data_IF_272635411631
#
_entry.id   IF_272635411631
#
_cell.length_a   1.000
_cell.length_b   1.000
_cell.length_c   1.000
_cell.angle_alpha   90.00
_cell.angle_beta   90.00
_cell.angle_gamma   90.00
#
_symmetry.space_group_name_H-M   'P 1'
#
loop_
_entity.id
_entity.type
_entity.pdbx_description
1 polymer ?
#
# COMPACT_ATOMS: atom_id res chain seq x y z
N UNK A 1 -17.86 -11.85 3.84
CA UNK A 1 -16.55 -11.00 3.95
C UNK A 1 -15.81 -11.41 5.31
N UNK A 2 -14.12 -10.98 4.95
CA UNK A 2 -13.66 -11.32 5.98
C UNK A 2 -12.26 -10.38 5.90
N UNK A 3 -11.62 -9.98 7.02
CA UNK A 3 -10.52 -8.60 6.73
C UNK A 3 -9.23 -9.49 8.13
N UNK A 4 -8.01 -9.10 6.91
CA UNK A 4 -7.04 -10.11 7.82
C UNK A 4 -6.33 -8.74 8.14
N UNK A 5 -5.97 -8.54 8.99
CA UNK A 5 -5.05 -7.36 9.44
C UNK A 5 -3.93 -7.77 9.68
N UNK A 6 -3.14 -7.55 8.40
CA UNK A 6 -1.87 -8.40 7.99
C UNK A 6 -0.40 -7.27 8.48
N UNK A 7 -0.99 -6.12 8.79
CA UNK A 7 0.17 -6.01 9.40
C UNK A 7 -0.77 -4.16 9.68
N UNK A 8 0.52 -3.44 10.49
CA UNK A 8 -0.19 -1.98 11.02
C UNK A 8 -1.32 -2.32 12.74
N UNK A 9 -1.20 -4.07 12.60
CA UNK A 9 -1.97 -3.94 14.03
C UNK A 9 -1.70 -4.30 15.14
N UNK A 10 -1.72 -3.53 16.44
CA UNK A 10 -1.48 -3.08 17.67
C UNK A 10 0.16 -2.57 16.91
N UNK A 11 0.37 -1.79 16.07
CA UNK A 11 1.38 -1.33 15.55
C UNK A 11 1.11 -0.16 14.88
N UNK A 12 2.05 0.81 14.63
CA UNK A 12 2.21 2.01 13.36
C UNK A 12 2.34 1.69 11.99
N UNK A 13 3.53 1.53 11.87
CA UNK A 13 3.98 1.11 10.57
C UNK A 13 3.64 -0.77 9.85
N UNK A 14 4.19 -0.49 8.61
CA UNK A 14 3.99 -1.95 7.75
C UNK A 14 2.04 -1.84 7.34
N UNK A 15 1.39 -0.94 7.17
CA UNK A 15 -0.03 -1.07 6.77
C UNK A 15 -0.39 -2.22 5.33
N UNK A 16 -0.87 -3.09 6.09
CA UNK A 16 -2.09 -4.21 4.83
C UNK A 16 -2.71 -5.15 5.62
N UNK A 17 -4.08 -4.52 4.60
CA UNK A 17 -5.19 -5.37 5.15
C UNK A 17 -6.22 -6.18 4.13
N UNK A 18 -6.08 -7.54 3.98
CA UNK A 18 -6.83 -8.44 3.06
C UNK A 18 -7.86 -8.09 3.35
N UNK A 19 -8.41 -7.80 2.35
CA UNK A 19 -10.14 -8.21 2.43
C UNK A 19 -10.41 -9.32 1.71
N UNK A 20 -11.44 -10.10 2.08
CA UNK A 20 -11.88 -11.52 1.14
C UNK A 20 -13.40 -11.79 0.98
N UNK A 21 -13.78 -11.47 0.28
CA UNK A 21 -15.76 -11.62 -0.28
C UNK A 21 -16.03 -12.30 -1.52
N UNK A 22 -16.38 -13.21 -1.64
CA UNK A 22 -17.62 -13.23 -3.02
C UNK A 22 -16.26 -14.36 -3.57
N UNK A 23 -15.24 -15.01 -2.92
CA UNK A 23 -14.00 -15.25 -3.65
C UNK A 23 -12.70 -14.32 -4.09
N UNK A 24 -13.37 -13.18 -3.77
CA UNK A 24 -12.28 -11.84 -4.84
C UNK A 24 -11.72 -11.31 -3.61
N UNK A 25 -9.88 -11.03 -3.32
CA UNK A 25 -8.96 -10.84 -2.59
C UNK A 25 -8.31 -9.67 -2.95
N UNK A 26 -8.63 -8.19 -2.02
CA UNK A 26 -8.29 -7.30 -2.30
C UNK A 26 -7.55 -6.68 -1.55
N UNK A 27 -5.81 -6.00 -1.67
CA UNK A 27 -5.25 -5.98 -0.74
C UNK A 27 -5.67 -4.37 -0.26
N UNK A 28 -5.57 -3.70 0.89
CA UNK A 28 -5.22 -1.77 0.86
C UNK A 28 -4.31 -2.09 1.69
N UNK A 29 -2.96 -1.18 1.04
CA UNK A 29 -2.05 -0.79 1.65
C UNK A 29 -1.06 -1.88 1.27
N UNK A 30 -0.18 -1.22 1.22
CA UNK A 30 1.40 -2.35 1.12
C UNK A 30 2.76 -2.19 1.70
N UNK A 31 2.96 -1.66 3.19
CA UNK A 31 3.62 -0.82 4.08
C UNK A 31 5.37 -2.14 4.33
N UNK A 32 6.05 -1.12 3.91
CA UNK A 32 7.35 -1.58 5.32
C UNK A 32 6.86 -1.38 6.44
N UNK A 33 7.20 -2.83 7.41
CA UNK A 33 7.43 -2.76 8.33
C UNK A 33 8.84 -1.75 9.49
N UNK A 34 8.63 -1.23 10.16
CA UNK A 34 9.69 -0.36 10.32
C UNK A 34 9.89 -0.77 12.10
N UNK A 35 11.26 -1.43 11.95
CA UNK A 35 11.23 -1.70 13.79
C UNK A 35 12.75 -2.28 14.06
N UNK A 36 13.53 -3.06 14.70
CA UNK A 36 14.61 -3.87 14.86
C UNK A 36 14.93 -4.18 13.41
N UNK A 37 16.17 -4.38 13.03
CA UNK A 37 16.67 -5.18 11.45
C UNK A 37 16.07 -6.30 10.95
N UNK A 38 16.08 -6.97 12.17
CA UNK A 38 16.15 -8.81 11.93
C UNK A 38 14.17 -8.75 11.79
N UNK A 39 13.84 -8.46 12.40
CA UNK A 39 12.10 -8.38 13.18
C UNK A 39 11.73 -7.91 11.44
N UNK A 40 12.28 -6.41 10.82
CA UNK A 40 11.66 -5.72 9.79
C UNK A 40 12.15 -6.60 8.63
N UNK A 41 13.24 -7.20 8.89
CA UNK A 41 13.65 -7.64 7.61
C UNK A 41 12.80 -9.16 7.20
N UNK A 42 12.29 -9.91 8.24
CA UNK A 42 11.71 -10.75 8.53
C UNK A 42 10.01 -11.08 8.08
N UNK A 43 9.56 -9.75 8.65
CA UNK A 43 8.34 -9.62 8.52
C UNK A 43 8.05 -8.75 6.96
N UNK A 44 8.85 -8.53 6.58
CA UNK A 44 8.64 -7.21 5.27
C UNK A 44 9.00 -8.88 3.86
N UNK A 45 10.10 -9.62 4.04
CA UNK A 45 10.01 -10.78 3.33
C UNK A 45 8.96 -11.37 3.57
N UNK A 46 8.18 -11.92 4.09
CA UNK A 46 7.32 -13.13 4.45
C UNK A 46 6.00 -12.42 4.52
N UNK A 47 5.65 -11.92 3.63
CA UNK A 47 3.81 -11.35 3.96
C UNK A 47 3.34 -12.88 4.44
N UNK A 48 2.07 -12.63 5.28
CA UNK A 48 1.13 -13.51 6.28
C UNK A 48 -0.17 -14.07 4.87
N UNK A 49 0.45 -13.87 3.65
CA UNK A 49 -1.03 -14.28 2.41
C UNK A 49 0.39 -14.60 1.06
N UNK A 50 -0.62 -15.44 0.53
CA UNK A 50 -0.02 -15.56 -0.98
C UNK A 50 -0.32 -14.32 -1.99
N UNK A 51 0.57 -13.56 -2.60
CA UNK A 51 0.42 -12.70 -3.20
C UNK A 51 0.33 -13.12 -4.59
N UNK A 52 -0.32 -14.04 -5.09
CA UNK A 52 0.11 -14.46 -6.43
C UNK A 52 -1.67 -15.07 -6.37
N UNK A 53 -2.49 -14.89 -4.91
CA UNK A 53 -4.10 -14.93 -4.74
C UNK A 53 -4.62 -13.48 -4.82
N UNK A 54 -3.74 -12.04 -4.50
CA UNK A 54 -4.37 -10.98 -4.58
C UNK A 54 -4.82 -10.29 -6.04
N UNK A 55 -5.78 -9.94 -6.39
CA UNK A 55 -6.58 -9.90 -7.15
C UNK A 55 -6.78 -8.47 -7.85
N UNK A 56 -6.73 -7.43 -6.56
CA UNK A 56 -6.14 -6.48 -6.95
C UNK A 56 -5.79 -5.98 -5.62
N UNK A 57 -4.84 -4.59 -5.44
CA UNK A 57 -4.60 -3.60 -4.35
C UNK A 57 -5.01 -2.23 -4.60
N UNK A 58 -5.03 -1.45 -3.59
CA UNK A 58 -5.79 -0.21 -3.73
C UNK A 58 -4.83 0.53 -2.36
N UNK A 59 -3.93 1.29 -2.60
CA UNK A 59 -3.37 2.73 -2.16
C UNK A 59 -3.87 3.55 -1.48
N UNK A 60 -3.75 3.51 -0.40
CA UNK A 60 -4.33 5.04 -0.11
C UNK A 60 -3.35 6.48 0.46
N UNK A 61 -2.26 6.14 -0.28
CA UNK A 61 -0.60 7.33 -0.15
C UNK A 61 0.55 6.80 -0.44
N UNK A 62 1.33 7.77 -0.95
CA UNK A 62 2.78 7.06 -0.78
C UNK A 62 3.86 6.97 0.33
N UNK A 63 3.05 7.30 1.40
CA UNK A 63 4.49 7.28 3.00
C UNK A 63 5.21 5.92 2.53
N UNK A 64 6.09 5.04 2.88
CA UNK A 64 6.52 4.02 3.08
C UNK A 64 5.98 3.21 3.75
N UNK A 65 5.54 3.32 4.98
CA UNK A 65 4.73 2.39 5.68
C UNK A 65 3.43 1.76 5.04
N UNK A 66 3.06 2.51 4.07
CA UNK A 66 1.91 1.93 3.01
C UNK A 66 2.48 1.67 1.89
N UNK A 67 3.11 1.81 1.11
CA UNK A 67 3.39 1.66 -0.01
C UNK A 67 4.88 1.26 -0.03
N UNK A 68 5.74 0.81 0.90
CA UNK A 68 7.17 0.53 0.71
C UNK A 68 7.89 -0.89 -0.02
N UNK A 69 6.48 -1.90 0.96
CA UNK A 69 6.55 -3.33 0.08
C UNK A 69 5.73 -3.22 -1.28
N UNK A 70 5.63 -2.38 -1.59
CA UNK A 70 4.38 -3.25 -3.23
C UNK A 70 5.91 -3.83 -3.89
N UNK A 71 6.98 -3.36 -4.26
CA UNK A 71 7.99 -4.06 -4.92
C UNK A 71 8.08 -5.72 -4.85
N UNK A 72 7.89 -5.70 -3.23
CA UNK A 72 8.39 -7.45 -2.71
C UNK A 72 7.09 -8.26 -3.18
N UNK A 73 6.13 -7.57 -3.16
CA UNK A 73 4.50 -8.07 -3.55
C UNK A 73 4.96 -8.28 -4.83
N UNK A 74 5.29 -7.73 -5.93
CA UNK A 74 5.30 -7.80 -6.81
C UNK A 74 6.31 -8.64 -7.31
N UNK A 75 7.70 -8.74 -6.85
CA UNK A 75 8.38 -9.69 -6.62
C UNK A 75 8.24 -11.54 -6.35
N UNK A 76 7.21 -11.32 -5.55
CA UNK A 76 6.58 -12.68 -4.60
C UNK A 76 5.22 -13.03 -5.64
N UNK A 77 4.88 -12.33 -6.81
CA UNK A 77 4.18 -13.08 -7.92
C UNK A 77 2.59 -12.61 -8.08
N UNK A 78 2.33 -11.30 -7.12
CA UNK A 78 1.48 -10.18 -7.51
C UNK A 78 1.54 -9.89 -8.80
N UNK A 79 -0.01 -10.04 -9.24
CA UNK A 79 -0.43 -9.53 -11.08
C UNK A 79 -1.19 -8.86 -11.26
N UNK A 80 -2.00 -8.42 -10.28
CA UNK A 80 -3.21 -7.61 -10.50
C UNK A 80 -2.82 -6.03 -10.46
N UNK A 81 -3.75 -5.41 -10.70
CA UNK A 81 -3.49 -3.59 -10.57
C UNK A 81 -3.34 -3.05 -9.07
N UNK A 82 -2.32 -1.72 -9.33
CA UNK A 82 -2.33 -0.93 -8.08
C UNK A 82 -3.16 -0.13 -8.27
N UNK A 83 -4.24 0.21 -7.81
CA UNK A 83 -5.14 1.34 -7.93
C UNK A 83 -4.90 2.42 -6.95
N UNK A 84 -4.71 3.77 -7.52
CA UNK A 84 -4.16 4.94 -6.62
C UNK A 84 -4.68 6.41 -7.29
N UNK A 85 -4.49 7.18 -6.22
CA UNK A 85 -4.39 8.55 -6.89
C UNK A 85 -2.76 8.35 -7.82
N UNK A 86 -3.81 10.08 -8.64
CA UNK A 86 -2.44 9.99 -9.67
C UNK A 86 -1.01 10.71 -9.29
N UNK A 87 -0.98 11.72 -7.95
CA UNK A 87 0.06 12.46 -6.98
C UNK A 87 0.20 11.06 -6.27
N UNK A 88 -0.06 10.14 -5.68
CA UNK A 88 0.36 9.10 -5.33
C UNK A 88 1.06 8.12 -6.12
N UNK A 89 0.58 7.75 -7.11
CA UNK A 89 1.17 6.84 -8.62
C UNK A 89 2.96 7.74 -8.18
N UNK A 90 2.86 8.65 -8.84
CA UNK A 90 4.21 10.12 -9.41
C UNK A 90 4.99 9.99 -7.91
N UNK A 91 4.34 10.12 -6.55
CA UNK A 91 5.65 10.11 -5.79
C UNK A 91 6.15 8.64 -5.28
N UNK A 92 5.18 7.70 -5.33
CA UNK A 92 5.63 6.51 -5.47
C UNK A 92 6.46 6.11 -6.81
N UNK A 93 6.53 6.26 -7.53
CA UNK A 93 7.51 6.62 -8.48
C UNK A 93 9.00 6.49 -8.12
N UNK A 94 8.87 7.87 -7.71
CA UNK A 94 10.40 8.30 -6.80
C UNK A 94 10.93 8.18 -5.63
N UNK A 95 10.28 7.75 -4.87
CA UNK A 95 9.99 7.05 -3.40
C UNK A 95 10.64 5.42 -3.60
N UNK A 96 9.81 4.68 -4.39
CA UNK A 96 10.09 3.56 -3.83
C UNK A 96 11.59 3.03 -5.12
N UNK A 97 11.87 3.93 -5.60
CA UNK A 97 13.57 4.16 -6.09
C UNK A 97 14.46 4.27 -5.60
N UNK A 98 14.16 5.13 -4.64
CA UNK A 98 15.33 5.47 -3.96
C UNK A 98 15.38 4.89 -2.57
N UNK A 99 14.52 3.93 -2.35
CA UNK A 99 14.58 2.92 -1.23
C UNK A 99 14.94 2.03 -1.79
N UNK A 100 14.82 1.35 -3.08
CA UNK A 100 15.55 0.45 -3.71
C UNK A 100 16.97 0.50 -3.36
N UNK A 101 17.69 1.91 -4.11
CA UNK A 101 18.68 2.06 -4.22
C UNK A 101 19.43 2.43 -2.81
N UNK A 102 18.88 2.70 -2.09
CA UNK A 102 19.00 2.45 -0.52
C UNK A 102 19.58 1.43 0.18
N UNK A 103 18.67 0.35 -0.13
CA UNK A 103 18.88 -0.87 0.33
C UNK A 103 20.17 -1.39 -0.03
N UNK A 104 20.07 -1.43 -1.42
CA UNK A 104 21.11 -1.76 -2.45
C UNK A 104 22.76 -1.16 -1.83
N UNK A 105 23.06 -0.11 -1.55
CA UNK A 105 23.58 0.45 -1.17
C UNK A 105 24.21 0.07 0.46
N UNK A 106 22.94 -0.50 1.85
CA UNK A 106 23.49 -0.76 2.95
C UNK A 106 23.66 -1.91 2.63
N UNK A 107 22.96 -3.04 1.98
CA UNK A 107 23.43 -4.44 1.39
C UNK A 107 25.15 -4.52 1.13
N UNK A 108 25.30 -3.79 0.26
CA UNK A 108 26.62 -4.17 -0.59
C UNK A 108 27.70 -3.23 0.50
N UNK A 109 27.57 -2.39 1.72
CA UNK A 109 28.28 -1.71 2.84
C UNK A 109 28.29 -2.53 3.70
N UNK A 110 27.14 -3.47 4.06
CA UNK A 110 27.04 -4.06 5.49
C UNK A 110 28.12 -5.49 5.13
N UNK A 111 27.82 -6.32 3.70
CA UNK A 111 28.45 -7.09 2.94
C UNK A 111 29.77 -7.07 2.67
N UNK A 112 30.83 -5.80 2.74
CA UNK A 112 31.77 -5.08 2.35
C UNK A 112 32.79 -5.18 4.06
N UNK A 113 31.98 -4.73 4.50
CA UNK A 113 32.35 -4.28 6.63
C UNK A 113 32.36 -5.44 6.84
N UNK A 114 31.10 -6.33 6.82
CA UNK A 114 30.68 -7.60 7.94
C UNK A 114 30.97 -8.91 6.98
N UNK A 115 31.10 -8.82 5.99
CA UNK A 115 31.14 -10.61 5.22
C UNK A 115 32.05 -11.39 5.53
N UNK A 116 32.60 -11.69 6.46
CA UNK A 116 33.49 -12.64 7.35
C UNK A 116 32.73 -12.67 8.48
N UNK A 117 31.57 -11.83 8.96
CA UNK A 117 31.11 -12.01 10.07
C UNK A 117 29.88 -12.67 9.68
N UNK A 118 29.31 -12.86 8.37
CA UNK A 118 28.06 -13.08 8.27
C UNK A 118 27.84 -14.79 7.74
N UNK A 119 26.50 -15.43 8.26
CA UNK A 119 26.19 -17.06 7.93
C UNK A 119 26.32 -16.60 6.29
N UNK A 120 25.10 -15.70 5.59
CA UNK A 120 25.22 -15.24 4.56
C UNK A 120 25.30 -13.77 4.50
N UNK A 121 25.56 -13.57 2.88
CA UNK A 121 25.52 -12.31 2.33
C UNK A 121 23.66 -11.75 2.83
N UNK A 122 23.99 -10.32 2.99
CA UNK A 122 22.68 -9.71 2.96
C UNK A 122 22.50 -9.21 1.66
N UNK A 123 20.74 -9.62 1.28
CA UNK A 123 20.48 -9.15 0.35
C UNK A 123 19.27 -8.27 0.30
N UNK A 124 18.98 -6.94 -1.04
CA UNK A 124 18.15 -6.55 -0.33
C UNK A 124 16.74 -7.07 -0.67
N UNK A 125 15.51 -6.28 0.03
CA UNK A 125 14.01 -6.41 -0.14
C UNK A 125 14.21 -6.82 -1.68
N UNK A 126 14.15 -5.70 -2.35
CA UNK A 126 13.69 -5.77 -3.91
C UNK A 126 14.69 -4.82 -4.58
N UNK A 127 15.11 -4.93 -5.59
CA UNK A 127 16.35 -3.60 -6.23
C UNK A 127 15.65 -2.69 -7.47
N UNK A 128 15.76 -1.83 -7.99
CA UNK A 128 14.99 -0.78 -8.95
C UNK A 128 14.67 -1.38 -9.66
N UNK A 129 15.18 -3.06 -10.60
CA UNK A 129 14.26 -3.59 -11.44
C UNK A 129 12.55 -3.95 -10.43
N UNK A 130 12.35 -4.71 -10.05
CA UNK A 130 11.56 -4.69 -9.16
C UNK A 130 10.69 -3.73 -8.72
N UNK A 131 11.25 -2.56 -8.45
CA UNK A 131 10.45 -1.42 -9.04
C UNK A 131 9.53 -0.65 -9.93
N UNK A 132 10.27 -0.87 -10.89
CA UNK A 132 10.51 -0.66 -12.60
C UNK A 132 8.71 -2.00 -12.82
N UNK A 133 8.80 -3.22 -12.16
CA UNK A 133 7.93 -4.04 -13.05
C UNK A 133 6.73 -3.90 -11.73
N UNK A 134 6.94 -3.32 -10.46
CA UNK A 134 5.70 -2.88 -9.70
C UNK A 134 5.11 -1.53 -10.42
N UNK A 135 5.94 -0.74 -10.84
CA UNK A 135 5.13 0.76 -11.35
C UNK A 135 4.38 0.32 -12.66
N UNK A 136 4.90 -0.73 -13.45
CA UNK A 136 3.74 -0.61 -14.36
C UNK A 136 2.35 -1.36 -14.11
N UNK A 137 1.74 -2.10 -12.72
CA UNK A 137 0.46 -2.36 -12.67
C UNK A 137 0.51 -1.10 -11.77
N UNK A 138 0.84 0.06 -11.85
CA UNK A 138 -0.15 1.01 -11.43
C UNK A 138 -1.64 1.80 -11.86
N UNK A 139 -2.29 2.19 -11.32
CA UNK A 139 -3.50 2.53 -11.99
C UNK A 139 -3.99 3.82 -11.44
N UNK A 140 -4.51 5.09 -11.93
CA UNK A 140 -4.78 6.16 -11.47
C UNK A 140 -6.24 5.84 -11.49
N UNK A 141 -7.00 6.87 -10.73
CA UNK A 141 -8.30 7.36 -9.98
C UNK A 141 -8.49 8.72 -9.94
N UNK A 142 -9.09 9.15 -10.15
CA UNK A 142 -8.89 11.03 -9.78
C UNK A 142 -10.30 10.78 -8.38
N UNK A 143 -10.01 11.75 -7.40
CA UNK A 143 -11.27 12.31 -6.62
C UNK A 143 -12.44 12.19 -7.07
N UNK A 144 -13.22 11.52 -6.12
CA UNK A 144 -14.67 11.71 -6.35
C UNK A 144 -15.59 11.16 -7.20
N UNK A 145 -14.48 10.23 -7.71
CA UNK A 145 -15.30 9.62 -9.51
C UNK A 145 -14.99 8.26 -9.07
N UNK A 146 -16.63 7.10 -8.92
CA UNK A 146 -16.37 6.16 -8.60
C UNK A 146 -16.30 5.57 -9.71
N UNK A 147 -15.11 4.45 -9.63
CA UNK A 147 -14.78 3.38 -11.06
C UNK A 147 -14.61 2.09 -10.31
N UNK A 148 -14.94 1.15 -11.02
CA UNK A 148 -14.78 -0.04 -11.21
C UNK A 148 -13.52 -0.47 -10.80
N UNK A 149 -13.54 -1.57 -10.19
CA UNK A 149 -12.02 -1.73 -9.77
C UNK A 149 -11.88 -3.66 -10.16
N UNK A 150 -12.61 -4.00 -9.55
CA UNK A 150 -13.49 -5.45 -9.85
C UNK A 150 -14.39 -5.87 -9.82
N UNK A 151 -14.96 -6.93 -10.31
CA UNK A 151 -16.38 -7.45 -10.90
C UNK A 151 -17.15 -7.21 -9.44
N UNK A 152 -17.87 -6.50 -9.07
CA UNK A 152 -18.61 -6.31 -7.66
C UNK A 152 -18.48 -5.52 -6.89
N UNK A 153 -17.21 -4.65 -7.20
CA UNK A 153 -16.72 -3.67 -6.27
C UNK A 153 -16.16 -2.26 -7.16
N UNK A 154 -16.27 -1.50 -6.57
CA UNK A 154 -16.42 0.28 -7.21
C UNK A 154 -15.10 1.11 -6.28
N UNK A 155 -14.61 1.91 -5.97
CA UNK A 155 -13.41 2.43 -5.25
C UNK A 155 -13.36 3.52 -5.77
N UNK A 156 -13.76 4.99 -4.92
CA UNK A 156 -13.95 6.42 -4.84
C UNK A 156 -12.66 6.75 -3.36
N UNK A 157 -11.94 7.38 -4.39
CA UNK A 157 -11.09 8.49 -3.58
C UNK A 157 -11.65 9.93 -2.91
N UNK A 158 -11.88 9.73 -1.50
CA UNK A 158 -12.24 11.23 -0.92
C UNK A 158 -10.66 11.57 -0.28
N UNK A 159 -10.29 12.82 -0.29
CA UNK A 159 -9.75 13.76 -0.45
C UNK A 159 -9.06 13.26 1.49
N UNK A 160 -7.84 12.77 2.00
CA UNK A 160 -7.67 12.51 3.25
C UNK A 160 -7.18 13.89 4.26
N UNK A 161 -6.18 14.83 3.25
CA UNK A 161 -5.53 16.03 3.53
C UNK A 161 -4.39 15.54 4.14
N UNK A 162 -4.07 14.48 4.33
CA UNK A 162 -2.67 13.97 5.03
C UNK A 162 -1.05 14.09 4.29
N UNK A 163 -0.94 13.97 3.10
CA UNK A 163 0.05 14.68 1.71
C UNK A 163 -0.59 14.53 0.67
N UNK A 164 -0.14 14.92 -0.08
CA UNK A 164 -0.04 14.85 -1.36
C UNK A 164 -0.45 13.55 -2.30
N UNK A 165 -1.78 13.59 -2.67
CA UNK A 165 -2.38 12.51 -2.75
C UNK A 165 -2.81 11.56 -2.09
N UNK A 166 -3.35 11.91 -1.27
CA UNK A 166 -3.62 10.40 0.11
C UNK A 166 -4.89 11.09 -0.14
N UNK A 167 -5.38 9.62 0.29
CA UNK A 167 -6.90 9.29 -0.19
C UNK A 167 -7.40 8.83 1.25
N UNK A 168 -8.46 8.52 1.45
CA UNK A 168 -9.59 8.11 2.35
C UNK A 168 -9.77 7.37 1.06
N UNK A 169 -10.04 5.99 1.74
CA UNK A 169 -11.19 4.40 0.48
C UNK A 169 -12.00 4.55 0.57
N UNK A 170 -13.16 4.61 -0.01
CA UNK A 170 -14.36 4.65 -0.44
C UNK A 170 -14.85 3.16 -1.33
N UNK A 171 -15.39 1.77 -0.38
CA UNK A 171 -15.73 0.70 -1.44
C UNK A 171 -16.88 0.55 -1.52
N UNK A 172 -17.66 0.31 -2.60
CA UNK A 172 -18.85 -0.25 -2.24
C UNK A 172 -18.67 -1.14 -3.23
N UNK A 173 -19.25 -2.52 -2.50
CA UNK A 173 -19.09 -4.04 -2.58
C UNK A 173 -20.43 -4.73 -2.75
N UNK A 174 -20.77 -5.75 -3.85
CA UNK A 174 -21.69 -6.15 -3.87
C UNK A 174 -21.60 -7.10 -3.49
N UNK A 175 -22.73 -7.91 -2.25
CA UNK A 175 -22.63 -8.74 -1.57
C UNK A 175 -23.81 -9.28 -1.40
N UNK A 176 -24.36 -9.60 -2.67
CA UNK A 176 -25.95 -10.32 -3.07
C UNK A 176 -26.58 -10.88 -1.91
N UNK A 177 -27.80 -10.23 -1.23
CA UNK A 177 -28.73 -9.99 -2.01
C UNK A 177 -28.32 -8.17 -1.37
N UNK A 178 -27.45 -7.72 -0.63
CA UNK A 178 -26.86 -6.76 0.33
C UNK A 178 -25.81 -6.05 -0.36
N UNK A 179 -25.89 -4.97 -0.43
CA UNK A 179 -24.50 -3.88 -0.75
C UNK A 179 -23.66 -3.08 0.52
N UNK A 180 -22.17 -3.46 0.84
CA UNK A 180 -21.69 -2.71 1.58
C UNK A 180 -20.95 -1.52 1.22
N UNK A 181 -21.28 -0.65 2.07
CA UNK A 181 -19.83 0.16 2.30
C UNK A 181 -18.72 0.26 2.90
N UNK A 182 -17.67 0.01 2.88
CA UNK A 182 -16.14 0.17 3.19
C UNK A 182 -15.55 0.76 3.14
N UNK A 183 -15.51 1.41 4.45
CA UNK A 183 -14.33 2.96 4.34
C UNK A 183 -13.25 2.81 5.30
N UNK A 184 -11.97 2.71 4.16
CA UNK A 184 -10.61 2.76 4.93
C UNK A 184 -10.00 4.14 4.92
N UNK A 185 -9.72 4.88 6.06
CA UNK A 185 -9.42 6.24 6.13
C UNK A 185 -7.55 6.31 5.33
N UNK A 186 -6.94 5.13 5.46
CA UNK A 186 -5.54 5.39 5.71
C UNK A 186 -5.03 5.98 6.57
N UNK A 187 -4.44 7.12 6.22
CA UNK A 187 -3.80 8.33 7.28
C UNK A 187 -4.55 9.37 7.16
N UNK A 188 -4.98 10.13 7.92
CA UNK A 188 -6.00 11.46 8.08
C UNK A 188 -4.80 12.59 7.93
N UNK A 189 -4.88 13.61 7.53
CA UNK A 189 -4.74 14.99 7.83
C UNK A 189 -5.54 15.47 8.74
N UNK A 190 -3.93 16.86 9.13
CA UNK A 190 -4.51 17.72 10.12
C UNK A 190 -6.01 18.74 9.21
N UNK A 191 -6.52 19.53 10.13
CA UNK A 191 -7.22 20.69 9.22
C UNK A 191 -6.50 22.28 9.08
N UNK A 192 -6.82 22.48 8.09
CA UNK A 192 -6.00 24.07 7.97
C UNK A 192 -4.55 23.35 7.83
N UNK A 193 -4.24 22.35 6.58
CA UNK A 193 -2.50 22.49 6.29
C UNK A 193 -2.70 23.32 5.28
N UNK A 194 -1.72 24.41 5.23
CA UNK A 194 -1.20 25.38 4.05
C UNK A 194 -1.45 25.01 2.88
N UNK A 195 -1.27 23.83 1.89
CA UNK A 195 -1.34 23.15 0.51
C UNK A 195 -1.78 22.20 0.33
N UNK A 196 -2.65 20.96 1.63
CA UNK A 196 -3.40 20.78 1.12
C UNK A 196 -5.03 20.66 1.38
N UNK A 197 -5.78 20.27 0.55
CA UNK A 197 -7.17 20.37 1.32
C UNK A 197 -7.59 20.11 1.97
N UNK A 198 -8.26 20.48 2.92
CA UNK A 198 -9.43 20.13 4.28
C UNK A 198 -9.45 19.05 4.16
N UNK A 199 -9.85 17.79 4.86
CA UNK A 199 -10.67 16.28 4.84
C UNK A 199 -12.31 16.96 4.88
N UNK A 200 -13.16 16.51 4.19
CA UNK A 200 -14.68 17.13 4.43
C UNK A 200 -14.85 15.79 5.24
N UNK A 201 -15.40 16.65 6.51
CA UNK A 201 -16.27 15.79 6.90
C UNK A 201 -17.92 15.37 6.29
N UNK A 202 -18.37 13.93 5.90
CA UNK A 202 -19.84 14.31 5.64
C UNK A 202 -20.71 15.44 6.15
N UNK A 203 -21.00 16.42 5.70
CA UNK A 203 -22.11 17.35 5.88
C UNK A 203 -23.60 16.45 5.85
N UNK A 204 -24.05 15.81 7.18
CA UNK A 204 -25.39 15.61 7.12
C UNK A 204 -26.27 15.85 5.95
N UNK A 205 -26.91 15.54 5.39
CA UNK A 205 -27.96 15.99 4.77
C UNK A 205 -28.37 16.97 5.67
N UNK A 206 -29.02 18.55 5.51
CA UNK A 206 -29.63 19.11 6.71
C UNK A 206 -31.35 18.31 5.97
N UNK A 207 -32.11 17.80 7.13
CA UNK A 207 -33.73 17.43 7.25
C UNK A 207 -34.72 18.72 6.89
#
# INVERSE_FOLDING_TARGET
>A
MRILFAGAARGVTGSQHLLEFNGTRLLLDCGLYQGRRKESNERNRHLPFDPRQVDAMILSHAHIDHSGNIPTLVKQGFRGGIVCTPATRDLCSVMLRDAARIQEADAEFINRKYGDQLEEPVIPLYDEEDVLKALKQFRSLDYRQPAPVLPGLSCTFLDAGHVLGAAIVQLDIDLAPDRLRLVFSGDLGRRNMAILRTRRSRSRPMS
#
